data_IF_644960465640
#
_entry.id   IF_644960465640
#
_cell.length_a   1.000
_cell.length_b   1.000
_cell.length_c   1.000
_cell.angle_alpha   90.00
_cell.angle_beta   90.00
_cell.angle_gamma   90.00
#
_symmetry.space_group_name_H-M   'P 1'
#
loop_
_entity.id
_entity.type
_entity.pdbx_description
1 polymer ?
#
# COMPACT_ATOMS: atom_id res chain seq x y z
N UNK A 1 21.84 -38.25 -11.40
CA UNK A 1 21.10 -37.79 -11.79
C UNK A 1 21.29 -36.43 -11.51
N UNK A 2 21.94 -35.76 -12.27
CA UNK A 2 22.14 -34.01 -11.26
C UNK A 2 20.90 -32.92 -12.02
N UNK A 3 20.18 -32.96 -10.90
CA UNK A 3 19.30 -31.93 -11.25
C UNK A 3 19.32 -30.62 -11.47
N UNK A 4 19.89 -30.05 -12.63
CA UNK A 4 19.97 -28.52 -12.69
C UNK A 4 18.91 -27.94 -12.31
N UNK A 5 19.45 -27.11 -11.51
CA UNK A 5 18.36 -25.83 -10.78
C UNK A 5 18.40 -24.87 -12.11
N UNK A 6 17.21 -24.61 -12.52
CA UNK A 6 16.74 -23.60 -13.24
C UNK A 6 16.90 -22.38 -13.25
N UNK A 7 18.00 -21.92 -13.81
CA UNK A 7 18.35 -20.12 -13.71
C UNK A 7 17.18 -19.46 -13.24
N UNK A 8 16.84 -18.32 -12.33
CA UNK A 8 16.21 -17.53 -11.87
C UNK A 8 15.44 -16.82 -13.29
N UNK A 9 14.55 -16.91 -13.99
CA UNK A 9 13.77 -16.06 -14.80
C UNK A 9 13.73 -14.80 -14.20
N UNK A 10 15.21 -13.60 -14.76
CA UNK A 10 14.69 -12.60 -14.91
C UNK A 10 13.74 -11.32 -16.01
N UNK A 11 12.73 -12.16 -15.92
CA UNK A 11 12.01 -11.20 -16.73
C UNK A 11 11.31 -10.00 -16.35
N UNK A 12 11.52 -8.66 -16.98
CA UNK A 12 11.36 -7.39 -16.27
C UNK A 12 10.22 -7.55 -15.48
N UNK A 13 9.41 -8.32 -15.97
CA UNK A 13 7.50 -8.59 -15.05
C UNK A 13 8.59 -8.64 -13.04
N UNK A 14 9.38 -9.87 -13.05
CA UNK A 14 10.24 -10.20 -12.06
C UNK A 14 10.62 -8.71 -11.32
N UNK A 15 11.22 -8.33 -12.02
CA UNK A 15 12.17 -7.35 -11.21
C UNK A 15 11.19 -6.33 -11.03
N UNK A 16 10.29 -5.74 -11.07
CA UNK A 16 9.20 -4.81 -11.57
C UNK A 16 8.70 -5.61 -9.82
N UNK A 17 7.94 -6.29 -9.81
CA UNK A 17 7.79 -7.35 -8.85
C UNK A 17 8.49 -7.38 -7.29
N UNK A 18 9.94 -7.95 -7.45
CA UNK A 18 10.18 -6.98 -6.40
C UNK A 18 11.22 -6.03 -6.12
N UNK A 19 11.10 -5.24 -6.72
CA UNK A 19 10.90 -3.59 -6.75
C UNK A 19 9.24 -3.17 -5.74
N UNK A 20 8.35 -3.61 -6.26
CA UNK A 20 7.09 -3.36 -5.91
C UNK A 20 6.96 -3.92 -4.28
N UNK A 21 7.65 -5.36 -4.08
CA UNK A 21 7.49 -5.94 -3.07
C UNK A 21 8.78 -5.63 -2.24
N UNK A 22 9.69 -4.62 -2.64
CA UNK A 22 10.91 -4.07 -1.56
C UNK A 22 10.01 -2.80 -0.79
N UNK A 23 9.25 -2.35 -1.94
CA UNK A 23 8.50 -0.54 -1.57
C UNK A 23 7.92 -0.62 -0.79
N UNK A 24 7.06 -2.33 -0.74
CA UNK A 24 5.57 -2.36 -0.09
C UNK A 24 6.05 -2.97 1.89
N UNK A 25 7.35 -3.53 1.52
CA UNK A 25 7.72 -4.04 3.24
C UNK A 25 8.87 -2.77 4.17
N UNK A 26 8.73 -1.67 3.26
CA UNK A 26 8.96 0.01 3.94
C UNK A 26 8.15 0.12 4.43
N UNK A 27 6.81 0.00 4.06
CA UNK A 27 5.60 0.46 4.41
C UNK A 27 4.44 0.13 5.20
N UNK A 28 4.48 -1.36 4.98
CA UNK A 28 3.56 -2.10 5.29
C UNK A 28 3.76 -2.56 7.27
N UNK A 29 4.92 -2.60 7.31
CA UNK A 29 4.97 -2.48 9.06
C UNK A 29 4.77 -1.73 9.67
N UNK A 30 4.80 -0.55 9.01
CA UNK A 30 4.35 0.75 9.62
C UNK A 30 2.42 1.83 9.27
N UNK A 31 2.09 0.61 8.97
CA UNK A 31 0.52 0.71 8.59
C UNK A 31 0.02 1.32 9.89
N UNK A 32 0.03 0.59 10.97
CA UNK A 32 -0.19 1.17 12.39
C UNK A 32 -0.33 2.85 12.48
N UNK A 33 0.31 3.26 12.19
CA UNK A 33 0.98 4.34 12.04
C UNK A 33 0.31 5.65 10.99
N UNK A 34 0.16 5.14 9.79
CA UNK A 34 -1.16 5.41 8.81
C UNK A 34 -2.19 5.60 9.21
N UNK A 35 -2.79 4.59 9.84
CA UNK A 35 -4.21 4.53 10.56
C UNK A 35 -4.39 5.62 11.29
N UNK A 36 -3.80 5.55 12.56
CA UNK A 36 -3.38 6.58 13.61
C UNK A 36 -3.81 7.84 13.07
N UNK A 37 -2.69 7.84 12.54
CA UNK A 37 -2.48 9.58 11.80
C UNK A 37 -3.85 10.05 10.64
N UNK A 38 -4.70 9.15 10.28
CA UNK A 38 -5.63 8.87 9.01
C UNK A 38 -6.80 9.32 10.66
N UNK A 39 -7.24 8.50 11.46
CA UNK A 39 -8.09 8.63 12.64
C UNK A 39 -7.88 9.95 13.10
N UNK A 40 -6.76 10.17 13.73
CA UNK A 40 -6.30 11.66 14.41
C UNK A 40 -6.86 12.55 12.90
N UNK A 41 -6.46 12.50 11.95
CA UNK A 41 -7.01 13.57 10.95
C UNK A 41 -8.40 13.72 11.16
N UNK A 42 -8.78 12.61 10.62
CA UNK A 42 -10.79 12.49 10.58
C UNK A 42 -11.08 13.25 11.95
N UNK A 43 -11.01 13.08 13.12
CA UNK A 43 -11.76 13.54 14.11
C UNK A 43 -10.86 14.74 14.22
N UNK A 44 -9.71 15.33 14.55
CA UNK A 44 -9.57 16.24 14.72
C UNK A 44 -9.01 17.57 14.54
N UNK A 45 -9.18 17.75 12.86
CA UNK A 45 -8.94 18.75 12.02
C UNK A 45 -10.05 19.70 11.99
N UNK A 46 -9.86 20.91 11.44
CA UNK A 46 -11.16 22.13 11.46
C UNK A 46 -12.17 21.23 10.84
N UNK A 47 -12.12 20.59 9.42
CA UNK A 47 -13.43 19.82 9.51
C UNK A 47 -13.52 18.29 9.52
N UNK A 48 -13.07 18.47 10.51
CA UNK A 48 -13.49 16.97 10.83
C UNK A 48 -14.29 16.45 11.32
N UNK A 49 -14.22 15.60 12.37
CA UNK A 49 -15.66 14.85 13.11
C UNK A 49 -16.10 15.64 14.52
N UNK A 50 -14.53 16.15 15.56
CA UNK A 50 -14.95 16.45 16.65
C UNK A 50 -13.67 17.33 16.70
N UNK A 51 -13.57 18.38 16.13
CA UNK A 51 -12.61 19.53 15.73
C UNK A 51 -11.91 19.65 17.27
N UNK A 52 -10.80 20.10 17.21
CA UNK A 52 -9.83 20.56 18.39
C UNK A 52 -8.31 20.88 17.95
N UNK A 53 -8.34 21.67 18.16
CA UNK A 53 -7.50 22.70 17.26
C UNK A 53 -5.99 22.40 17.91
N UNK A 54 -5.78 22.26 19.09
CA UNK A 54 -4.26 21.99 19.78
C UNK A 54 -4.12 20.10 19.05
N UNK A 55 -5.08 19.70 18.74
CA UNK A 55 -4.40 17.92 18.12
C UNK A 55 -4.70 18.06 16.34
N UNK A 56 -5.46 19.08 16.08
CA UNK A 56 -5.75 19.09 14.75
C UNK A 56 -4.56 19.83 14.40
N UNK A 57 -4.35 20.50 14.63
CA UNK A 57 -3.10 21.71 14.34
C UNK A 57 -3.59 23.14 13.68
N UNK A 58 -4.53 23.19 13.72
CA UNK A 58 -5.27 24.86 13.22
C UNK A 58 -5.50 25.93 14.28
N UNK A 59 -6.01 26.94 13.62
CA UNK A 59 -5.96 28.22 14.49
C UNK A 59 -4.60 28.61 15.45
N UNK A 60 -5.17 29.73 15.86
CA UNK A 60 -3.68 30.09 16.88
C UNK A 60 -4.03 30.13 17.94
N UNK A 61 -3.17 30.32 19.15
CA UNK A 61 -3.20 30.88 20.51
C UNK A 61 -2.09 31.95 21.23
N UNK A 62 -2.11 32.50 22.25
CA UNK A 62 -1.42 33.68 22.85
C UNK A 62 -0.58 32.63 23.93
N UNK A 63 0.78 33.48 23.16
CA UNK A 63 2.38 32.61 24.20
C UNK A 63 2.96 34.21 24.19
N UNK A 64 2.85 34.32 25.20
CA UNK A 64 3.81 35.75 25.58
C UNK A 64 3.27 36.66 25.19
N UNK A 65 2.04 37.15 24.49
CA UNK A 65 1.33 37.99 24.22
C UNK A 65 1.62 38.54 22.74
N UNK A 66 2.27 36.85 22.01
CA UNK A 66 2.00 36.55 20.55
C UNK A 66 1.28 35.67 20.28
N UNK A 67 0.30 35.82 18.75
CA UNK A 67 -0.14 34.72 18.14
C UNK A 67 0.70 33.80 17.70
N UNK A 68 0.81 32.37 17.65
CA UNK A 68 1.27 31.12 17.36
C UNK A 68 0.41 30.37 16.98
N UNK A 69 0.48 30.04 16.09
CA UNK A 69 -0.10 28.40 15.58
C UNK A 69 -0.01 26.95 16.42
N UNK A 70 -1.17 26.59 16.49
CA UNK A 70 -1.04 25.26 16.98
C UNK A 70 -0.26 24.18 15.96
N UNK A 71 -0.03 23.70 16.36
CA UNK A 71 1.19 22.62 15.81
C UNK A 71 0.58 21.35 15.59
N UNK A 72 -0.37 21.09 16.51
CA UNK A 72 -1.25 19.55 16.57
C UNK A 72 -0.25 18.30 15.92
N UNK A 73 -1.33 17.22 16.28
CA UNK A 73 -0.65 15.98 16.05
C UNK A 73 -0.35 15.31 14.67
N UNK A 74 -1.35 16.13 13.74
CA UNK A 74 -1.71 15.68 12.02
C UNK A 74 -0.08 16.45 11.10
N UNK A 75 0.21 17.01 11.43
CA UNK A 75 1.54 17.75 10.57
C UNK A 75 2.72 17.36 10.81
N UNK A 76 3.06 17.01 12.32
CA UNK A 76 4.43 16.19 12.85
C UNK A 76 4.42 14.84 12.22
N UNK A 77 3.26 13.45 12.30
CA UNK A 77 3.06 12.95 12.13
C UNK A 77 3.19 12.68 10.40
N UNK A 78 2.79 13.54 10.03
CA UNK A 78 3.20 13.28 8.24
C UNK A 78 4.43 13.64 7.73
N UNK A 79 4.91 14.66 8.26
CA UNK A 79 6.15 15.11 7.85
C UNK A 79 6.97 14.65 8.12
N UNK A 80 7.33 14.21 9.66
CA UNK A 80 8.26 13.94 10.36
C UNK A 80 8.29 12.07 10.31
N UNK A 81 7.08 11.98 11.64
CA UNK A 81 6.84 10.50 11.69
C UNK A 81 6.65 9.49 10.64
N UNK A 82 6.08 9.60 9.82
CA UNK A 82 5.67 8.43 8.80
C UNK A 82 6.88 8.31 8.05
N UNK A 83 7.34 9.36 7.32
CA UNK A 83 8.39 8.94 6.88
C UNK A 83 9.81 8.75 7.41
N UNK A 84 10.11 9.21 8.48
CA UNK A 84 11.25 8.47 9.10
C UNK A 84 10.92 6.75 9.33
N UNK A 85 9.84 6.45 10.07
CA UNK A 85 9.16 4.86 9.82
C UNK A 85 9.37 3.95 9.21
N UNK A 86 9.58 5.04 7.24
CA UNK A 86 9.57 4.40 6.64
C UNK A 86 11.20 4.20 5.66
N UNK A 87 11.50 4.87 6.08
CA UNK A 87 13.57 5.01 6.38
C UNK A 87 14.15 4.41 7.01
N UNK A 88 13.84 4.31 8.31
CA UNK A 88 14.05 3.35 9.22
C UNK A 88 13.57 1.88 8.97
N UNK A 89 12.75 1.33 8.48
CA UNK A 89 12.67 0.09 8.36
C UNK A 89 13.37 -0.05 6.70
N UNK A 90 13.23 0.85 6.01
CA UNK A 90 14.35 0.37 4.83
C UNK A 90 15.40 0.37 4.52
N UNK A 91 16.26 1.16 5.56
CA UNK A 91 17.47 0.93 5.98
C UNK A 91 18.31 -0.29 6.73
N UNK A 92 16.58 -0.88 7.39
CA UNK A 92 17.06 -1.98 8.44
C UNK A 92 16.74 -3.43 7.32
N UNK A 93 15.86 -3.46 6.50
CA UNK A 93 16.00 -4.25 5.34
C UNK A 93 17.21 -4.36 4.90
N UNK A 94 18.10 -3.53 4.72
CA UNK A 94 19.66 -3.53 3.81
C UNK A 94 20.47 -3.66 5.15
N UNK A 95 20.79 -3.23 6.04
CA UNK A 95 21.53 -3.33 7.08
C UNK A 95 21.01 -3.31 8.78
N UNK A 96 20.13 -4.07 8.84
CA UNK A 96 19.62 -4.27 10.79
C UNK A 96 19.72 -2.79 10.83
N UNK A 97 19.55 -2.80 12.01
CA UNK A 97 19.01 -1.40 13.33
C UNK A 97 19.86 -0.57 12.71
N UNK A 98 21.07 -0.80 12.52
CA UNK A 98 22.22 0.10 12.09
C UNK A 98 21.84 0.95 10.80
N UNK A 99 21.75 0.44 9.59
CA UNK A 99 21.06 0.61 8.45
C UNK A 99 20.00 1.64 8.67
N UNK A 100 19.12 1.32 9.28
CA UNK A 100 17.83 1.79 9.75
C UNK A 100 18.17 3.24 10.59
N UNK A 101 19.09 3.57 11.46
CA UNK A 101 19.34 4.55 12.55
C UNK A 101 19.99 5.42 11.43
N UNK A 102 20.66 5.13 10.17
CA UNK A 102 21.37 5.58 9.69
C UNK A 102 20.90 6.11 8.31
N UNK A 103 19.78 5.74 7.97
CA UNK A 103 18.75 5.92 6.99
C UNK A 103 17.79 7.24 7.56
N UNK A 104 17.28 6.54 8.59
CA UNK A 104 16.51 7.51 9.49
C UNK A 104 17.16 9.31 9.66
N UNK A 105 18.07 8.97 9.52
CA UNK A 105 19.14 10.36 9.66
C UNK A 105 19.07 10.80 8.42
N UNK A 106 19.61 10.53 7.49
CA UNK A 106 20.06 10.83 6.45
C UNK A 106 18.22 11.26 5.28
N UNK A 107 17.15 10.89 5.57
CA UNK A 107 15.95 11.21 5.38
C UNK A 107 15.77 12.21 6.24
N UNK A 108 16.14 12.58 7.13
CA UNK A 108 15.48 13.75 7.90
C UNK A 108 16.31 15.07 7.13
N UNK A 109 17.18 15.02 6.40
CA UNK A 109 17.70 15.96 5.57
C UNK A 109 16.72 16.16 4.17
N UNK A 110 16.66 15.36 3.81
CA UNK A 110 15.44 15.31 2.76
C UNK A 110 14.55 15.94 3.25
N UNK A 111 13.94 15.69 4.35
CA UNK A 111 11.95 16.01 5.25
C UNK A 111 12.58 18.06 5.10
N UNK A 112 13.50 17.85 5.77
CA UNK A 112 13.91 19.45 6.04
C UNK A 112 14.16 20.33 4.78
N UNK A 113 14.70 20.23 3.73
CA UNK A 113 14.77 20.24 2.68
C UNK A 113 13.82 20.61 1.70
N UNK A 114 12.46 19.95 2.23
CA UNK A 114 11.32 20.26 0.87
C UNK A 114 9.93 20.81 1.72
N UNK A 115 9.42 21.12 1.36
CA UNK A 115 7.36 21.59 1.57
C UNK A 115 6.70 20.32 1.31
N UNK A 116 7.03 18.97 0.89
CA UNK A 116 6.26 18.29 0.92
C UNK A 116 6.44 16.91 1.19
N UNK A 117 5.91 16.17 1.62
CA UNK A 117 5.60 14.98 2.64
C UNK A 117 6.47 14.28 1.91
N UNK A 118 7.85 13.56 2.65
CA UNK A 118 9.00 13.12 1.60
C UNK A 118 9.12 11.90 1.84
N UNK A 119 7.70 10.94 1.29
CA UNK A 119 7.50 9.05 1.71
C UNK A 119 7.97 8.44 0.58
N UNK A 120 8.47 9.18 -0.66
CA UNK A 120 9.71 8.77 -2.10
C UNK A 120 10.62 8.93 -1.34
N UNK A 121 11.10 10.21 -1.11
CA UNK A 121 12.21 10.43 -0.30
C UNK A 121 12.85 9.52 0.98
N UNK A 122 12.10 9.22 1.74
CA UNK A 122 12.26 8.18 2.62
C UNK A 122 12.56 6.17 1.95
N UNK A 123 11.74 6.44 1.46
CA UNK A 123 11.96 5.16 0.37
C UNK A 123 12.93 5.08 -0.44
N UNK A 124 13.76 6.30 -0.81
CA UNK A 124 14.77 5.69 -1.12
C UNK A 124 16.01 6.32 -0.54
N UNK A 125 16.25 7.44 0.57
CA UNK A 125 17.61 7.51 1.67
C UNK A 125 17.61 6.32 2.57
N UNK A 126 16.17 5.76 3.03
CA UNK A 126 16.51 4.74 4.06
C UNK A 126 17.25 3.79 3.49
N UNK A 127 17.04 2.87 2.55
CA UNK A 127 17.92 2.14 1.79
C UNK A 127 18.98 2.41 1.29
N UNK A 128 19.69 3.51 0.69
CA UNK A 128 20.71 4.16 0.39
C UNK A 128 21.40 4.27 1.98
N UNK A 129 20.98 4.76 2.77
CA UNK A 129 21.77 4.88 3.85
C UNK A 129 21.85 3.48 5.06
N UNK A 130 20.76 2.54 4.78
CA UNK A 130 21.66 1.20 5.04
C UNK A 130 22.65 0.70 3.84
N UNK A 131 22.32 0.83 3.07
CA UNK A 131 23.60 0.48 1.87
C UNK A 131 24.84 1.05 1.58
N UNK A 132 24.58 2.38 2.09
CA UNK A 132 26.29 3.40 2.12
C UNK A 132 27.24 2.98 3.66
N UNK A 133 26.11 2.46 4.52
CA UNK A 133 26.76 2.33 5.82
C UNK A 133 27.35 0.88 5.86
N UNK A 134 26.97 0.15 5.21
CA UNK A 134 26.98 -1.60 5.32
C UNK A 134 28.35 -1.89 4.19
N UNK A 135 28.61 -0.78 3.29
CA UNK A 135 29.90 -0.91 2.01
C UNK A 135 30.95 0.07 3.38
N UNK A 136 30.47 0.70 3.61
CA UNK A 136 31.83 1.76 4.67
C UNK A 136 32.36 1.14 5.86
N UNK A 137 31.58 0.12 7.06
CA UNK A 137 31.96 -0.87 7.50
C UNK A 137 32.61 -1.91 7.15
N UNK A 138 32.28 -2.27 5.63
CA UNK A 138 33.46 -3.43 4.95
C UNK A 138 35.10 -3.06 5.10
N UNK A 139 34.88 -1.69 4.82
CA UNK A 139 36.84 -1.22 4.69
C UNK A 139 37.22 -1.85 6.07
N UNK A 140 36.58 -1.30 7.19
CA UNK A 140 37.70 -1.56 8.59
C UNK A 140 36.81 -2.21 9.31
N UNK A 141 36.04 -3.47 9.18
CA UNK A 141 34.90 -4.82 10.17
C UNK A 141 36.29 -5.22 10.50
N UNK A 142 37.21 -5.88 10.10
CA UNK A 142 38.44 -7.06 10.57
C UNK A 142 39.32 -5.68 11.16
N UNK A 143 39.33 -4.71 11.00
CA UNK A 143 40.91 -3.52 11.46
C UNK A 143 40.43 -3.32 13.15
N UNK A 144 39.25 -2.97 13.48
CA UNK A 144 38.92 -1.93 14.83
C UNK A 144 39.76 -3.64 15.59
N UNK A 145 40.29 -2.35 16.80
CA UNK A 145 40.93 -3.47 18.12
C UNK A 145 39.90 -3.46 18.82
N UNK A 146 40.18 -4.62 19.78
CA UNK A 146 39.61 -5.06 20.45
C UNK A 146 38.75 -3.91 21.31
N UNK A 147 37.66 -3.98 22.09
CA UNK A 147 37.11 -2.39 22.87
C UNK A 147 36.84 -0.78 22.35
N UNK A 148 37.26 -1.06 20.91
CA UNK A 148 36.89 0.08 20.11
C UNK A 148 36.05 0.30 19.06
N UNK A 149 34.95 -1.28 19.42
CA UNK A 149 34.29 -1.38 18.31
C UNK A 149 32.55 -0.45 18.59
N UNK A 150 32.29 -0.30 19.82
CA UNK A 150 31.54 0.34 19.87
C UNK A 150 31.76 1.96 20.07
N UNK A 151 32.62 2.75 19.92
CA UNK A 151 33.46 3.85 19.63
C UNK A 151 33.13 4.09 18.09
N UNK A 152 33.85 3.44 17.16
CA UNK A 152 33.45 3.46 15.92
C UNK A 152 32.19 2.90 15.14
N UNK A 153 31.19 2.32 15.45
CA UNK A 153 29.85 2.07 15.20
C UNK A 153 29.09 2.89 15.59
N UNK A 154 29.31 3.66 16.56
CA UNK A 154 28.22 4.63 16.82
C UNK A 154 28.92 6.25 16.57
N UNK A 155 30.55 6.90 16.47
CA UNK A 155 30.58 7.47 15.48
C UNK A 155 30.73 7.71 14.04
N UNK A 156 31.24 6.42 13.14
CA UNK A 156 30.86 6.01 12.14
C UNK A 156 29.29 6.33 11.54
N UNK A 157 28.87 5.68 11.78
CA UNK A 157 27.01 6.07 11.68
C UNK A 157 26.32 7.30 12.06
N UNK A 158 26.75 7.91 12.97
CA UNK A 158 26.51 9.45 13.25
C UNK A 158 27.22 10.83 12.36
N UNK A 159 28.04 9.91 12.12
CA UNK A 159 29.05 11.29 10.87
C UNK A 159 28.78 11.02 9.30
N UNK A 160 28.20 9.45 8.83
CA UNK A 160 28.30 9.04 7.69
C UNK A 160 26.76 9.31 7.59
N UNK A 161 25.96 9.46 8.86
CA UNK A 161 24.46 9.69 8.49
C UNK A 161 24.24 11.34 8.81
N UNK A 162 24.87 11.99 9.27
CA UNK A 162 25.25 13.59 8.69
C UNK A 162 25.08 13.67 7.37
N UNK A 163 26.49 13.13 7.29
CA UNK A 163 26.89 13.58 5.03
C UNK A 163 25.86 13.56 4.74
N UNK A 164 24.82 12.08 4.76
CA UNK A 164 23.92 11.92 3.86
C UNK A 164 22.98 12.89 4.42
N UNK A 165 22.63 13.40 5.55
CA UNK A 165 21.86 14.49 5.55
C UNK A 165 21.89 15.13 4.83
N UNK A 166 22.77 16.05 5.21
CA UNK A 166 23.35 17.19 3.89
C UNK A 166 23.52 16.93 2.70
N UNK A 167 23.93 16.01 2.53
CA UNK A 167 23.62 15.16 0.75
C UNK A 167 21.80 14.65 0.34
N UNK A 168 21.12 14.66 1.01
CA UNK A 168 19.40 14.48 1.37
C UNK A 168 19.00 15.76 0.99
N UNK A 169 19.25 16.98 1.79
CA UNK A 169 18.87 18.25 1.58
C UNK A 169 19.20 19.00 0.67
N UNK A 170 20.57 18.87 0.00
CA UNK A 170 21.01 19.76 -1.42
C UNK A 170 20.60 18.99 -2.28
N UNK A 171 20.84 17.50 -2.34
CA UNK A 171 20.66 17.12 -3.74
C UNK A 171 19.36 15.85 -3.76
N UNK A 172 19.08 15.08 -2.88
CA UNK A 172 17.96 13.91 -3.23
C UNK A 172 16.68 14.81 -2.76
N UNK A 173 16.58 15.98 -2.11
CA UNK A 173 15.05 16.51 -1.62
C UNK A 173 14.95 17.17 -3.40
N UNK A 174 15.23 18.14 -4.02
CA UNK A 174 15.35 18.94 -4.97
C UNK A 174 14.89 17.67 -6.49
N UNK A 175 15.86 16.49 -6.27
CA UNK A 175 15.23 15.74 -7.46
C UNK A 175 13.99 14.37 -7.09
N UNK A 176 13.50 14.19 -5.57
CA UNK A 176 12.43 13.69 -5.37
C UNK A 176 11.40 14.50 -5.15
N UNK A 177 11.46 16.12 -5.44
CA UNK A 177 10.51 17.31 -5.92
C UNK A 177 10.22 17.18 -7.20
N UNK A 178 11.38 17.22 -7.22
CA UNK A 178 11.18 17.21 -9.55
C UNK A 178 10.42 16.39 -9.63
N UNK A 179 10.52 14.67 -9.38
CA UNK A 179 9.62 13.41 -9.79
C UNK A 179 8.60 13.09 -9.31
N UNK A 180 8.15 13.77 -7.96
CA UNK A 180 6.37 13.77 -7.17
C UNK A 180 6.09 14.78 -8.43
N UNK A 181 6.71 16.08 -8.76
CA UNK A 181 5.97 17.36 -9.39
C UNK A 181 5.47 16.60 -10.48
N UNK A 182 6.43 15.47 -11.06
CA UNK A 182 5.96 15.37 -12.57
C UNK A 182 4.74 14.21 -12.43
N UNK A 183 5.05 13.32 -11.59
CA UNK A 183 3.75 12.77 -11.24
C UNK A 183 2.45 12.96 -11.23
N UNK A 184 2.71 14.46 -10.17
CA UNK A 184 1.55 15.35 -10.14
C UNK A 184 0.94 16.03 -11.11
N UNK A 185 1.34 16.69 -11.83
CA UNK A 185 1.16 16.98 -13.31
C UNK A 185 0.17 15.99 -14.32
N UNK A 186 1.19 14.51 -14.29
CA UNK A 186 0.53 13.28 -14.94
C UNK A 186 -0.67 13.63 -14.29
N UNK A 187 -1.03 13.25 -12.94
CA UNK A 187 -2.41 12.87 -12.63
C UNK A 187 -3.30 13.87 -12.40
N UNK A 188 -2.57 15.29 -12.60
CA UNK A 188 -3.36 16.13 -12.54
C UNK A 188 -3.65 16.38 -13.96
N UNK A 189 -3.10 16.33 -14.71
CA UNK A 189 -3.71 16.14 -16.16
C UNK A 189 -5.00 14.99 -16.15
N UNK A 190 -5.11 14.06 -15.58
CA UNK A 190 -5.86 12.94 -15.87
C UNK A 190 -6.85 13.08 -15.35
N UNK A 191 -7.06 13.95 -13.77
CA UNK A 191 -8.01 14.50 -13.30
C UNK A 191 -9.01 15.84 -14.16
N UNK A 192 -8.11 17.00 -14.80
CA UNK A 192 -8.47 17.50 -15.30
C UNK A 192 -9.12 17.21 -16.59
N UNK A 193 -8.87 16.51 -17.04
CA UNK A 193 -9.72 16.20 -18.48
C UNK A 193 -10.70 14.98 -18.38
N UNK A 194 -11.11 14.29 -17.23
CA UNK A 194 -11.88 13.23 -16.92
C UNK A 194 -11.26 11.96 -16.87
N UNK A 195 -10.30 11.79 -17.10
CA UNK A 195 -9.60 10.88 -17.59
C UNK A 195 -8.96 9.62 -16.53
N UNK A 196 -9.13 10.45 -15.51
CA UNK A 196 -8.64 9.24 -14.58
C UNK A 196 -9.23 7.74 -14.24
N UNK A 197 -10.82 7.49 -14.57
CA UNK A 197 -11.47 6.41 -14.68
C UNK A 197 -10.34 5.37 -15.21
N UNK A 198 -9.71 6.02 -16.78
CA UNK A 198 -8.65 5.21 -17.50
C UNK A 198 -7.69 4.51 -17.23
N UNK A 199 -7.32 4.56 -15.56
CA UNK A 199 -5.87 4.24 -14.91
C UNK A 199 -6.35 2.99 -14.57
N UNK A 200 -7.90 2.53 -14.31
CA UNK A 200 -8.17 0.91 -14.02
C UNK A 200 -7.95 0.02 -15.06
N UNK A 201 -7.52 0.70 -16.16
CA UNK A 201 -7.50 -0.26 -17.23
C UNK A 201 -5.11 -0.35 -16.64
N UNK A 202 -5.08 -0.05 -15.99
CA UNK A 202 -3.68 -0.14 -16.12
C UNK A 202 -3.56 -1.05 -14.20
N UNK A 203 -4.10 -0.28 -13.46
CA UNK A 203 -4.46 -0.50 -11.94
C UNK A 203 -4.90 -1.99 -11.98
N UNK A 204 -6.00 -2.71 -12.41
CA UNK A 204 -6.37 -3.64 -11.79
C UNK A 204 -6.30 -4.69 -12.65
N UNK A 205 -5.32 -4.86 -13.72
CA UNK A 205 -4.40 -5.88 -14.47
C UNK A 205 -2.72 -5.99 -13.10
N UNK A 206 -2.55 -4.90 -12.93
CA UNK A 206 -1.36 -4.68 -11.87
C UNK A 206 -1.44 -5.30 -10.53
N UNK A 207 -2.95 -5.08 -10.31
CA UNK A 207 -3.28 -5.68 -8.86
C UNK A 207 -3.06 -7.66 -8.70
N UNK A 208 -3.95 -8.22 -9.81
CA UNK A 208 -3.67 -9.16 -10.21
C UNK A 208 -2.13 -9.78 -10.66
N UNK A 209 -1.51 -8.94 -10.97
CA UNK A 209 0.22 -9.26 -11.15
C UNK A 209 0.87 -9.29 -10.31
N UNK A 210 0.44 -8.41 -8.89
CA UNK A 210 1.42 -8.15 -7.98
C UNK A 210 2.35 -7.01 -8.14
N UNK A 211 1.52 -5.77 -9.40
CA UNK A 211 2.37 -4.76 -9.24
C UNK A 211 2.06 -3.22 -8.35
N UNK A 212 0.66 -3.78 -8.34
CA UNK A 212 -0.34 -2.64 -7.52
C UNK A 212 1.08 -2.05 -6.33
N UNK A 213 1.81 -2.86 -5.18
CA UNK A 213 2.24 -2.35 -4.53
C UNK A 213 3.26 -1.15 -4.99
N UNK A 214 4.03 -1.25 -5.80
CA UNK A 214 4.64 -0.36 -6.43
C UNK A 214 4.26 1.20 -6.96
N UNK A 215 2.97 0.86 -7.46
CA UNK A 215 2.26 1.87 -8.38
C UNK A 215 1.79 2.39 -6.53
N UNK A 216 0.64 1.52 -6.00
CA UNK A 216 0.18 2.49 -4.59
C UNK A 216 1.56 2.75 -3.77
N UNK A 217 2.27 2.46 -3.12
CA UNK A 217 3.41 2.68 -2.28
C UNK A 217 4.30 3.91 -2.90
N UNK A 218 4.71 3.54 -4.24
CA UNK A 218 5.59 4.63 -5.06
C UNK A 218 4.98 5.87 -5.06
N UNK A 219 4.12 5.70 -5.87
CA UNK A 219 2.92 6.67 -6.80
C UNK A 219 1.95 7.12 -5.94
N UNK A 220 0.81 6.34 -5.87
CA UNK A 220 -0.47 7.04 -5.27
C UNK A 220 -0.12 7.41 -3.61
N UNK A 221 -0.19 6.76 -3.17
CA UNK A 221 0.04 7.06 -1.41
C UNK A 221 0.73 8.61 -1.16
N UNK A 222 2.03 8.41 -1.82
CA UNK A 222 3.05 9.61 -1.30
C UNK A 222 1.78 10.88 -2.17
N UNK A 223 1.49 10.74 -3.90
CA UNK A 223 0.39 11.68 -3.95
C UNK A 223 -0.56 12.07 -3.61
N UNK A 224 -1.24 10.92 -3.26
CA UNK A 224 -2.49 11.01 -2.69
C UNK A 224 -2.37 11.84 -1.03
N UNK A 225 -1.03 11.81 -0.55
CA UNK A 225 -1.19 12.48 0.97
C UNK A 225 -0.86 13.62 0.53
N UNK A 226 -0.05 13.94 -0.31
CA UNK A 226 0.30 15.33 -0.63
C UNK A 226 -1.21 16.07 -1.23
N UNK A 227 -2.30 15.55 -2.05
CA UNK A 227 -3.31 15.89 -1.98
C UNK A 227 -3.96 16.37 -1.09
N UNK A 228 -4.28 15.38 -0.07
CA UNK A 228 -4.81 14.98 0.93
C UNK A 228 -4.45 16.38 2.25
N UNK A 229 -3.38 16.49 2.08
CA UNK A 229 -3.05 17.50 2.65
C UNK A 229 -3.72 19.29 2.20
N UNK A 230 -3.65 18.97 1.21
CA UNK A 230 -3.81 20.48 0.46
C UNK A 230 -4.94 20.70 0.55
N UNK A 231 -5.92 19.30 -0.29
CA UNK A 231 -7.77 19.59 -0.04
C UNK A 231 -8.52 18.86 0.66
N UNK A 232 -8.15 18.85 1.71
CA UNK A 232 -8.89 17.76 3.18
C UNK A 232 -8.84 16.30 2.64
N UNK A 233 -8.80 15.98 1.28
CA UNK A 233 -8.72 14.70 1.09
C UNK A 233 -8.04 13.80 -0.54
N UNK A 234 -8.06 13.08 -1.04
CA UNK A 234 -7.52 12.51 -1.83
C UNK A 234 -8.10 11.33 -2.56
N UNK A 235 -9.05 11.14 -3.97
CA UNK A 235 -9.25 10.59 -4.79
C UNK A 235 -8.14 8.72 -5.26
N UNK A 236 -6.97 9.35 -5.41
CA UNK A 236 -5.88 8.90 -5.29
C UNK A 236 -5.88 7.49 -4.76
N UNK A 237 -6.06 7.45 -3.53
CA UNK A 237 -6.36 6.54 -2.64
C UNK A 237 -7.40 5.47 -2.55
N UNK A 238 -8.28 5.61 -3.28
CA UNK A 238 -9.80 5.02 -3.87
C UNK A 238 -9.32 4.33 -5.21
N UNK A 239 -8.40 4.34 -6.22
CA UNK A 239 -7.72 3.52 -7.12
C UNK A 239 -7.12 2.38 -6.91
N UNK A 240 -7.06 2.08 -5.51
CA UNK A 240 -6.48 1.01 -5.36
C UNK A 240 -7.62 0.36 -4.54
N UNK A 241 -7.68 0.81 -3.18
CA UNK A 241 -8.37 0.22 -2.09
C UNK A 241 -10.28 0.30 -1.93
N UNK A 242 -10.41 0.31 -3.18
CA UNK A 242 -12.00 0.46 -3.86
C UNK A 242 -12.34 -1.16 -3.87
N UNK A 243 -13.01 -1.37 -2.86
CA UNK A 243 -13.62 -3.56 -2.77
C UNK A 243 -14.35 -3.43 -3.33
N UNK A 244 -15.13 -2.59 -4.24
CA UNK A 244 -16.17 -2.66 -5.23
C UNK A 244 -16.01 -3.83 -6.61
N UNK A 245 -14.61 -3.89 -7.27
CA UNK A 245 -14.55 -4.37 -8.45
C UNK A 245 -13.75 -5.96 -7.89
N UNK A 246 -13.73 -6.29 -6.79
CA UNK A 246 -13.44 -7.63 -6.49
C UNK A 246 -14.52 -8.30 -5.76
N UNK A 247 -15.40 -7.39 -4.71
CA UNK A 247 -16.73 -8.24 -4.44
C UNK A 247 -17.61 -8.37 -5.37
N UNK A 248 -17.66 -7.81 -6.49
CA UNK A 248 -18.40 -7.97 -7.97
C UNK A 248 -17.70 -8.91 -8.77
N UNK A 249 -16.96 -8.92 -8.72
CA UNK A 249 -16.68 -10.42 -9.59
C UNK A 249 -16.94 -11.96 -8.81
N UNK A 250 -16.70 -11.78 -6.94
CA UNK A 250 -17.08 -12.57 -6.44
C UNK A 250 -18.23 -13.47 -6.55
N UNK A 251 -18.97 -12.33 -6.00
CA UNK A 251 -20.75 -12.21 -6.19
C UNK A 251 -21.04 -12.82 -7.53
N UNK A 252 -20.24 -12.35 -8.65
CA UNK A 252 -20.88 -13.20 -9.85
C UNK A 252 -20.20 -14.70 -9.96
N UNK A 253 -19.28 -14.85 -8.87
CA UNK A 253 -18.93 -16.57 -8.86
C UNK A 253 -19.79 -17.10 -8.08
N UNK A 254 -20.23 -16.66 -7.38
CA UNK A 254 -21.03 -17.20 -5.99
C UNK A 254 -22.40 -17.34 -6.99
N UNK A 255 -22.98 -16.88 -7.91
CA UNK A 255 -23.98 -17.30 -8.45
C UNK A 255 -24.48 -17.87 -9.70
N UNK A 256 -22.85 -17.68 -10.72
CA UNK A 256 -23.06 -18.08 -11.89
C UNK A 256 -21.65 -18.63 -11.91
N UNK A 257 -20.83 -19.09 -11.07
CA UNK A 257 -19.68 -19.78 -10.97
C UNK A 257 -19.57 -21.34 -11.17
N UNK A 258 -18.98 -22.29 -11.25
CA UNK A 258 -19.03 -24.01 -11.22
C UNK A 258 -17.75 -24.84 -10.15
N UNK A 259 -18.18 -25.52 -9.76
CA UNK A 259 -17.10 -26.59 -8.83
C UNK A 259 -16.45 -25.47 -8.07
N UNK A 260 -15.72 -25.67 -7.60
CA UNK A 260 -14.77 -25.24 -6.28
C UNK A 260 -14.51 -23.83 -6.40
N UNK A 261 -14.84 -23.17 -7.31
CA UNK A 261 -14.72 -21.91 -7.34
C UNK A 261 -15.79 -20.92 -7.05
N UNK A 262 -17.09 -21.86 -7.40
CA UNK A 262 -18.50 -21.71 -6.66
C UNK A 262 -18.65 -21.11 -5.46
N UNK A 263 -18.09 -22.54 -4.98
CA UNK A 263 -18.35 -23.14 -3.65
C UNK A 263 -17.42 -21.96 -2.63
N UNK A 264 -16.15 -21.99 -3.08
CA UNK A 264 -14.91 -20.88 -2.62
C UNK A 264 -15.84 -19.52 -2.65
N UNK A 265 -16.39 -19.02 -3.33
CA UNK A 265 -16.70 -17.30 -3.85
C UNK A 265 -17.20 -16.77 -2.81
N UNK A 266 -18.14 -17.43 -2.03
CA UNK A 266 -18.81 -16.58 -0.88
C UNK A 266 -17.95 -16.25 0.43
N UNK A 267 -17.17 -17.23 1.04
CA UNK A 267 -15.83 -17.17 2.12
C UNK A 267 -14.94 -15.99 0.92
N UNK A 268 -14.36 -16.13 0.05
CA UNK A 268 -13.47 -15.08 -0.73
C UNK A 268 -14.10 -13.91 -0.63
N UNK A 269 -15.64 -13.96 -0.60
CA UNK A 269 -16.30 -12.36 -0.91
C UNK A 269 -16.35 -11.68 0.98
N UNK A 270 -16.51 -12.60 1.38
CA UNK A 270 -16.34 -11.87 3.03
C UNK A 270 -14.96 -11.43 3.78
N UNK A 271 -14.04 -12.34 3.05
CA UNK A 271 -12.90 -11.95 3.42
C UNK A 271 -12.01 -11.08 2.47
N UNK A 272 -12.62 -10.53 1.39
CA UNK A 272 -12.37 -9.66 0.47
C UNK A 272 -12.80 -8.31 1.63
N UNK A 273 -14.27 -8.46 1.50
CA UNK A 273 -14.92 -6.86 1.18
C UNK A 273 -14.71 -6.48 3.13
N UNK A 274 -14.53 -7.40 4.18
CA UNK A 274 -14.39 -6.83 5.42
C UNK A 274 -13.03 -7.11 5.39
N UNK A 275 -12.60 -8.40 5.31
CA UNK A 275 -11.27 -8.39 5.80
C UNK A 275 -9.79 -7.73 5.05
N UNK A 276 -10.65 -7.17 4.13
CA UNK A 276 -9.03 -6.35 3.05
C UNK A 276 -8.48 -6.99 2.38
N UNK A 277 -8.80 -8.48 2.31
CA UNK A 277 -7.49 -8.93 1.80
C UNK A 277 -7.54 -8.79 -0.13
N UNK A 278 -7.26 -8.12 -1.03
CA UNK A 278 -7.83 -8.04 -2.51
C UNK A 278 -7.20 -9.11 -2.85
N UNK A 279 -6.07 -9.95 -2.57
CA UNK A 279 -5.55 -11.31 -3.04
C UNK A 279 -6.53 -12.26 -3.49
N UNK A 280 -7.07 -12.42 -2.20
CA UNK A 280 -8.15 -13.78 -2.74
C UNK A 280 -9.33 -13.72 -3.24
N UNK A 281 -9.22 -12.84 -4.53
CA UNK A 281 -10.16 -12.51 -5.75
C UNK A 281 -8.89 -12.85 -6.92
N UNK A 282 -7.84 -12.79 -6.97
CA UNK A 282 -6.82 -12.86 -7.88
C UNK A 282 -6.98 -14.52 -8.75
N UNK A 283 -6.83 -15.51 -7.80
CA UNK A 283 -7.00 -16.34 -8.87
C UNK A 283 -7.98 -17.11 -9.38
N UNK A 284 -9.65 -16.34 -9.12
CA UNK A 284 -10.66 -16.20 -9.98
C UNK A 284 -10.66 -15.68 -11.24
N UNK A 285 -9.72 -14.82 -11.01
CA UNK A 285 -9.00 -13.97 -12.42
C UNK A 285 -8.25 -14.48 -13.18
N UNK A 286 -7.10 -15.18 -12.22
CA UNK A 286 -6.14 -15.80 -13.09
C UNK A 286 -6.38 -17.53 -13.66
N UNK A 287 -7.67 -18.27 -12.92
CA UNK A 287 -8.03 -19.00 -14.07
C UNK A 287 -8.76 -18.74 -15.41
N UNK A 288 -9.76 -17.64 -14.98
CA UNK A 288 -10.06 -16.97 -16.05
C UNK A 288 -10.05 -15.33 -16.72
N UNK A 289 -8.68 -15.17 -17.36
CA UNK A 289 -8.42 -14.05 -17.58
C UNK A 289 -9.22 -13.03 -18.27
N UNK A 290 -9.86 -13.35 -19.00
CA UNK A 290 -10.92 -12.18 -19.28
C UNK A 290 -11.75 -11.21 -18.75
N UNK A 291 -11.86 -11.98 -16.88
CA UNK A 291 -12.64 -11.37 -15.92
C UNK A 291 -12.25 -10.20 -15.55
N UNK A 292 -10.39 -10.01 -16.42
CA UNK A 292 -9.79 -8.98 -15.72
C UNK A 292 -11.11 -7.56 -16.64
N UNK A 293 -11.88 -7.78 -17.80
CA UNK A 293 -12.62 -6.92 -17.80
C UNK A 293 -13.56 -6.26 -17.39
N UNK A 294 -14.11 -7.13 -16.59
CA UNK A 294 -15.01 -7.35 -15.33
C UNK A 294 -14.49 -6.22 -14.28
N UNK A 295 -13.24 -6.20 -13.78
CA UNK A 295 -12.55 -5.65 -12.74
C UNK A 295 -12.20 -4.23 -12.97
N UNK A 296 -11.42 -3.99 -14.71
CA UNK A 296 -11.43 -3.07 -15.03
C UNK A 296 -12.85 -2.16 -15.14
N UNK A 297 -14.00 -2.71 -15.43
CA UNK A 297 -15.19 -2.05 -16.19
C UNK A 297 -15.65 -1.44 -14.46
N UNK A 298 -15.62 -2.28 -13.66
CA UNK A 298 -16.02 -1.79 -12.08
C UNK A 298 -15.46 -0.97 -11.57
N UNK A 299 -13.67 -0.83 -12.06
CA UNK A 299 -12.82 -0.16 -11.04
C UNK A 299 -12.53 1.64 -11.65
N UNK A 300 -13.35 1.59 -13.00
CA UNK A 300 -13.74 2.64 -14.16
C UNK A 300 -14.97 3.16 -13.34
N UNK A 301 -15.28 2.47 -13.46
CA UNK A 301 -16.94 2.70 -12.79
C UNK A 301 -16.81 3.34 -11.40
N UNK A 302 -16.19 2.90 -10.23
CA UNK A 302 -15.74 3.65 -9.14
C UNK A 302 -14.83 4.88 -8.95
N UNK A 303 -13.83 4.88 -9.87
CA UNK A 303 -13.09 5.78 -10.47
C UNK A 303 -13.95 7.34 -10.54
N UNK A 304 -15.22 6.90 -11.69
CA UNK A 304 -15.87 7.61 -12.08
C UNK A 304 -16.93 8.36 -11.58
N UNK A 305 -17.41 7.39 -10.65
CA UNK A 305 -18.47 7.81 -9.44
C UNK A 305 -18.13 8.82 -8.55
N UNK A 306 -16.56 8.74 -7.65
CA UNK A 306 -15.70 9.05 -7.09
C UNK A 306 -15.44 10.83 -7.97
N UNK A 307 -14.55 10.65 -8.99
CA UNK A 307 -14.68 12.00 -9.72
C UNK A 307 -15.81 12.82 -9.89
N UNK A 308 -16.86 12.40 -10.30
CA UNK A 308 -17.84 13.34 -10.45
C UNK A 308 -18.74 13.90 -9.33
N UNK A 309 -18.80 12.78 -8.26
CA UNK A 309 -19.05 13.02 -6.60
C UNK A 309 -18.34 13.92 -5.94
N UNK A 310 -17.29 14.03 -5.95
CA UNK A 310 -15.80 14.89 -5.27
C UNK A 310 -15.96 13.74 -4.44
N UNK A 311 -15.41 12.54 -4.28
CA UNK A 311 -16.02 11.28 -3.37
C UNK A 311 -14.13 11.54 -2.86
N UNK A 312 -13.75 11.20 -1.76
CA UNK A 312 -12.23 11.27 -1.49
C UNK A 312 -11.60 10.14 -0.10
N UNK A 313 -11.01 10.42 0.08
CA UNK A 313 -10.14 9.78 1.63
C UNK A 313 -9.37 10.98 2.03
N UNK A 314 -9.50 10.51 3.67
CA UNK A 314 -8.46 11.77 4.12
C UNK A 314 -6.75 11.08 4.39
N UNK A 315 -6.73 9.76 4.12
CA UNK A 315 -5.55 8.58 4.74
C UNK A 315 -5.60 7.33 3.45
N UNK A 316 -4.61 6.76 3.12
CA UNK A 316 -4.44 6.04 2.29
C UNK A 316 -5.38 4.19 3.65
N UNK A 317 -6.13 4.05 2.73
CA UNK A 317 -7.10 2.70 3.49
C UNK A 317 -6.48 1.59 3.21
N UNK A 318 -6.55 0.17 3.79
CA UNK A 318 -6.33 -1.17 3.88
C UNK A 318 -7.17 -1.90 2.27
N UNK A 319 -6.82 -2.24 1.42
CA UNK A 319 -7.28 -2.05 0.16
C UNK A 319 -7.96 -3.81 0.35
N UNK A 320 -9.43 -3.31 -0.14
CA UNK A 320 -10.22 -4.21 -0.27
C UNK A 320 -11.31 -4.27 1.31
N UNK A 321 -10.63 -3.71 2.12
CA UNK A 321 -11.72 -3.88 3.28
C UNK A 321 -12.60 -1.97 3.12
N UNK A 322 -13.84 -2.53 2.84
CA UNK A 322 -15.25 -1.74 3.66
C UNK A 322 -15.12 -0.80 5.00
N UNK A 323 -14.79 -1.37 5.90
CA UNK A 323 -14.30 -0.68 6.88
C UNK A 323 -13.12 0.21 6.95
N UNK A 324 -12.23 -0.54 6.39
CA UNK A 324 -11.44 1.16 6.44
C UNK A 324 -11.29 1.78 5.36
N UNK A 325 -11.90 1.58 4.00
CA UNK A 325 -12.08 2.56 3.39
C UNK A 325 -13.25 3.78 4.24
N UNK A 326 -14.62 3.48 4.84
CA UNK A 326 -14.85 3.90 5.44
C UNK A 326 -14.85 4.88 6.69
N UNK A 327 -13.52 4.01 7.50
CA UNK A 327 -12.80 4.86 8.80
C UNK A 327 -11.84 6.11 7.75
N UNK A 328 -11.17 6.02 6.71
CA UNK A 328 -10.48 6.76 5.84
C UNK A 328 -11.18 7.83 5.00
N UNK A 329 -13.14 7.72 5.15
CA UNK A 329 -13.53 8.18 3.99
C UNK A 329 -13.80 10.11 4.97
N UNK A 330 -13.79 11.02 3.97
CA UNK A 330 -13.61 12.43 4.46
C UNK A 330 -15.29 12.69 4.52
N UNK A 331 -15.52 13.35 5.68
CA UNK A 331 -16.99 13.59 6.26
C UNK A 331 -17.86 14.05 4.85
N UNK A 332 -18.01 14.63 4.13
CA UNK A 332 -18.99 14.91 3.24
C UNK A 332 -18.86 14.14 1.91
N UNK A 333 -17.74 13.37 1.67
CA UNK A 333 -17.47 12.10 0.75
C UNK A 333 -18.33 10.86 0.89
N UNK A 334 -18.81 10.53 1.88
CA UNK A 334 -19.73 9.12 2.42
C UNK A 334 -20.14 8.54 1.62
N UNK A 335 -20.96 9.60 1.07
CA UNK A 335 -22.17 9.20 -0.23
C UNK A 335 -21.60 8.59 -1.54
N UNK A 336 -20.70 9.76 -1.92
CA UNK A 336 -19.57 9.44 -3.35
C UNK A 336 -18.95 7.98 -3.31
N UNK A 337 -18.22 7.83 -1.54
CA UNK A 337 -17.74 6.62 -1.80
C UNK A 337 -18.11 5.25 -1.38
N UNK A 338 -19.48 5.43 -0.51
CA UNK A 338 -20.63 4.29 -0.65
C UNK A 338 -20.90 4.14 -2.08
N UNK A 339 -21.37 4.83 -2.71
CA UNK A 339 -22.04 4.94 -4.08
C UNK A 339 -20.99 4.45 -5.03
N UNK A 340 -20.02 4.35 -5.43
CA UNK A 340 -18.63 4.83 -5.81
C UNK A 340 -18.26 2.59 -5.44
N UNK A 341 -18.68 2.33 -4.58
CA UNK A 341 -18.15 0.62 -3.73
C UNK A 341 -19.46 0.45 -4.63
N UNK A 342 -20.55 0.60 -4.84
CA UNK A 342 -21.71 -0.01 -4.87
C UNK A 342 -22.21 -0.26 -6.54
N UNK A 343 -22.15 0.72 -7.20
CA UNK A 343 -21.57 1.00 -8.42
C UNK A 343 -20.19 0.17 -9.31
N UNK A 344 -19.28 0.28 -8.66
CA UNK A 344 -18.53 -1.05 -9.06
C UNK A 344 -18.45 -2.41 -8.69
N UNK A 345 -19.02 -2.68 -7.72
CA UNK A 345 -19.60 -3.97 -7.67
C UNK A 345 -20.50 -4.19 -8.63
N UNK A 346 -21.39 -3.34 -8.88
CA UNK A 346 -22.62 -4.10 -9.82
C UNK A 346 -22.38 -4.14 -11.08
N UNK A 347 -21.42 -3.04 -11.86
CA UNK A 347 -20.68 -2.84 -12.73
C UNK A 347 -19.80 -4.31 -13.19
N UNK A 348 -18.73 -4.60 -12.28
CA UNK A 348 -18.15 -5.34 -12.27
C UNK A 348 -18.76 -6.98 -12.26
N UNK A 349 -19.85 -7.16 -11.25
CA UNK A 349 -20.32 -8.73 -11.06
C UNK A 349 -21.68 -8.76 -12.44
N UNK A 350 -22.00 -7.72 -13.17
CA UNK A 350 -22.87 -7.78 -14.65
C UNK A 350 -21.77 -8.16 -15.97
N UNK A 351 -21.03 -7.38 -15.85
CA UNK A 351 -20.04 -7.87 -16.67
C UNK A 351 -19.26 -9.29 -16.55
N UNK A 352 -18.75 -9.48 -15.32
CA UNK A 352 -18.45 -10.93 -14.99
C UNK A 352 -19.59 -12.05 -15.02
N UNK A 353 -20.69 -11.80 -14.87
CA UNK A 353 -22.01 -12.20 -14.95
C UNK A 353 -21.86 -13.04 -16.87
N UNK A 354 -21.91 -11.39 -17.43
CA UNK A 354 -21.86 -12.09 -19.08
C UNK A 354 -20.80 -12.57 -19.30
N UNK A 355 -19.67 -12.38 -19.20
CA UNK A 355 -18.56 -12.98 -19.31
C UNK A 355 -18.50 -14.25 -19.01
N UNK A 356 -19.22 -15.19 -17.82
CA UNK A 356 -19.23 -16.55 -17.10
C UNK A 356 -20.31 -17.40 -17.94
N UNK A 357 -21.26 -16.45 -18.46
CA UNK A 357 -22.06 -17.18 -18.50
C UNK A 357 -22.05 -17.77 -20.58
N UNK A 358 -21.19 -16.90 -21.09
CA UNK A 358 -20.45 -16.72 -22.37
C UNK A 358 -19.57 -17.71 -22.82
N UNK A 359 -18.35 -18.24 -21.46
CA UNK A 359 -17.98 -19.09 -21.18
C UNK A 359 -18.30 -20.62 -21.57
N UNK A 360 -17.93 -21.26 -22.90
CA UNK A 360 -18.61 -22.40 -22.64
C UNK A 360 -16.80 -24.04 -22.25
N UNK A 361 -16.66 -23.22 -21.52
CA UNK A 361 -15.37 -24.03 -20.80
C UNK A 361 -16.18 -25.27 -20.21
N UNK A 362 -15.51 -26.80 -20.48
CA UNK A 362 -15.82 -27.49 -19.75
C UNK A 362 -14.88 -27.66 -18.28
N UNK A 363 -14.35 -26.33 -17.75
CA UNK A 363 -13.88 -25.77 -16.80
C UNK A 363 -14.25 -26.08 -15.24
N UNK A 364 -14.08 -27.61 -14.50
CA UNK A 364 -14.82 -27.58 -13.18
C UNK A 364 -15.00 -27.03 -12.22
N UNK A 365 -14.15 -25.52 -12.09
CA UNK A 365 -14.11 -24.45 -11.45
C UNK A 365 -12.47 -24.66 -10.80
N UNK A 366 -11.80 -25.52 -11.39
CA UNK A 366 -10.62 -25.81 -10.32
C UNK A 366 -9.37 -24.69 -10.36
N UNK A 367 -9.64 -24.09 -9.05
CA UNK A 367 -8.48 -23.09 -8.90
C UNK A 367 -7.24 -23.36 -8.56
N UNK A 368 -7.13 -24.45 -8.33
CA UNK A 368 -5.48 -25.28 -7.49
C UNK A 368 -4.16 -24.52 -8.78
N UNK A 369 -4.38 -24.98 -9.97
CA UNK A 369 -3.28 -24.33 -11.07
C UNK A 369 -3.31 -22.61 -10.64
N UNK A 370 -4.20 -22.42 -11.02
CA UNK A 370 -4.44 -20.43 -10.57
C UNK A 370 -3.60 -20.45 -9.14
N UNK A 371 -4.33 -20.69 -8.15
CA UNK A 371 -3.56 -20.49 -7.03
C UNK A 371 -2.25 -20.92 -6.89
N UNK A 372 -1.57 -22.19 -6.92
CA UNK A 372 -0.55 -22.36 -7.28
C UNK A 372 0.54 -21.32 -8.44
N UNK A 373 0.40 -20.99 -9.80
CA UNK A 373 0.60 -19.55 -10.29
C UNK A 373 0.51 -18.03 -9.49
N UNK A 374 -0.23 -18.14 -8.20
CA UNK A 374 -0.40 -16.68 -7.91
C UNK A 374 0.70 -17.09 -6.74
N UNK A 375 0.93 -18.06 -5.99
CA UNK A 375 1.85 -18.51 -5.00
C UNK A 375 3.39 -18.32 -5.43
N UNK A 376 3.26 -18.83 -6.75
CA UNK A 376 4.30 -18.56 -7.47
C UNK A 376 5.41 -17.10 -8.15
N UNK A 377 3.92 -16.35 -8.51
CA UNK A 377 4.31 -15.02 -8.47
C UNK A 377 4.93 -14.48 -7.23
N UNK A 378 4.05 -13.98 -6.38
CA UNK A 378 4.19 -13.94 -4.86
C UNK A 378 5.45 -14.30 -4.17
N UNK A 379 5.72 -15.27 -4.56
CA UNK A 379 7.05 -15.96 -4.07
C UNK A 379 6.67 -16.48 -2.15
N UNK A 380 5.59 -16.60 -1.82
CA UNK A 380 5.11 -16.77 -0.84
C UNK A 380 3.85 -17.74 -0.66
N UNK A 381 3.46 -18.42 0.38
CA UNK A 381 1.67 -19.02 0.53
C UNK A 381 0.95 -17.99 0.72
N UNK A 382 0.21 -17.70 0.34
CA UNK A 382 -1.22 -17.40 0.65
C UNK A 382 -2.53 -17.65 1.12
N UNK A 383 -2.76 -16.65 1.61
CA UNK A 383 -4.18 -17.50 2.83
C UNK A 383 -5.32 -18.13 1.48
N UNK A 384 -5.30 -17.55 -0.09
CA UNK A 384 -6.35 -17.72 -0.55
C UNK A 384 -5.83 -19.20 -1.06
N UNK A 385 -4.84 -19.64 -0.96
CA UNK A 385 -4.70 -21.49 -0.98
C UNK A 385 -5.23 -22.29 -0.07
N UNK A 386 -5.54 -21.61 1.01
CA UNK A 386 -6.23 -22.55 1.91
C UNK A 386 -7.77 -22.46 2.12
N UNK A 387 -8.39 -21.46 1.31
CA UNK A 387 -10.11 -21.73 1.05
C UNK A 387 -10.37 -22.25 -0.08
N UNK A 388 -9.37 -22.21 -1.24
CA UNK A 388 -9.18 -22.35 -2.76
C UNK A 388 -9.21 -23.47 -3.00
N UNK A 389 -7.88 -24.22 -2.23
CA UNK A 389 -7.55 -25.36 -2.44
C UNK A 389 -8.06 -26.47 -2.29
N UNK A 390 -9.36 -27.13 -1.66
CA UNK A 390 -10.16 -27.45 -1.20
C UNK A 390 -9.44 -28.43 -0.03
N UNK A 391 -8.94 -27.82 0.84
CA UNK A 391 -8.67 -28.85 1.95
C UNK A 391 -9.59 -28.55 2.89
N UNK A 392 -9.70 -30.45 3.24
CA UNK A 392 -10.98 -30.80 3.84
C UNK A 392 -10.98 -29.81 4.97
N UNK A 393 -11.91 -29.70 5.50
CA UNK A 393 -12.64 -28.74 6.62
C UNK A 393 -11.95 -29.85 8.15
N UNK A 394 -10.89 -29.20 8.69
CA UNK A 394 -10.54 -30.15 10.09
C UNK A 394 -11.74 -30.73 10.55
N UNK A 395 -11.70 -32.01 10.27
CA UNK A 395 -13.20 -32.97 10.91
C UNK A 395 -12.83 -33.12 12.47
N UNK A 396 -12.63 -32.00 13.32
CA UNK A 396 -12.09 -32.10 14.49
C UNK A 396 -12.81 -30.43 15.08
N UNK A 397 -12.78 -30.75 16.52
CA UNK A 397 -13.65 -29.29 17.53
C UNK A 397 -12.12 -28.61 17.15
N UNK A 398 -12.63 -27.35 16.54
CA UNK A 398 -11.57 -26.14 16.54
C UNK A 398 -11.65 -25.89 17.87
N UNK A 399 -10.17 -26.22 18.26
CA UNK A 399 -9.44 -26.04 19.40
C UNK A 399 -8.10 -24.00 19.48
N UNK A 400 -7.88 -23.96 18.45
CA UNK A 400 -6.85 -23.12 18.48
C UNK A 400 -7.85 -22.15 16.76
N UNK A 401 -7.57 -20.54 16.85
CA UNK A 401 -7.70 -20.15 15.31
C UNK A 401 -6.38 -19.28 15.52
N UNK A 402 -5.60 -19.64 14.72
CA UNK A 402 -4.34 -18.90 14.37
C UNK A 402 -4.81 -17.74 13.37
N UNK A 403 -4.89 -16.49 13.79
CA UNK A 403 -5.15 -15.79 12.69
C UNK A 403 -3.32 -15.15 11.93
N UNK A 404 -3.20 -15.71 10.97
CA UNK A 404 -1.92 -15.79 10.25
C UNK A 404 -1.79 -14.07 9.15
N UNK A 405 -1.36 -13.15 9.75
CA UNK A 405 -1.46 -11.98 8.68
C UNK A 405 -0.50 -12.50 7.49
N UNK A 406 -0.70 -12.12 6.17
CA UNK A 406 0.47 -12.31 5.10
C UNK A 406 0.63 -11.06 4.52
N UNK A 407 1.13 -10.36 5.33
CA UNK A 407 1.83 -9.21 5.76
C UNK A 407 3.02 -9.01 6.28
N UNK A 408 3.24 -10.17 6.80
CA UNK A 408 4.36 -10.15 7.36
C UNK A 408 4.27 -9.67 8.84
N UNK A 409 3.16 -9.54 9.07
CA UNK A 409 3.09 -8.74 10.77
C UNK A 409 2.80 -10.36 11.58
N UNK A 410 3.89 -11.11 11.49
CA UNK A 410 3.34 -12.42 12.65
C UNK A 410 3.27 -11.56 14.05
N UNK A 411 2.53 -11.89 14.64
CA UNK A 411 2.29 -12.19 15.93
C UNK A 411 2.58 -13.52 16.17
N UNK A 412 3.47 -14.13 16.34
CA UNK A 412 3.90 -15.21 17.40
C UNK A 412 3.32 -15.29 18.69
N UNK A 413 2.11 -15.82 18.34
CA UNK A 413 1.16 -15.72 19.61
C UNK A 413 2.18 -16.91 20.46
N UNK A 414 2.22 -16.29 21.78
CA UNK A 414 2.86 -17.04 22.86
C UNK A 414 1.66 -18.15 23.23
#
# INVERSE_FOLDING_TARGET
MTTTAAAPNTSARANVQKFGTFLSNMVMPNIGAFIAWGLITALFIEKGWLPVAQLGGFGTHIVDGKEVAWVGLVGPMITYLLPLLIAYTGGKMVYDVRGGVVGAIATMGVIVGTSIPMFMGAMMMGPLGGWTIKKLDALWHDKIKPGFEMLVNNFSAGIWGGALAVFGYYVMGPIVTAISGFFGWVVGGLVSTGLLPLTSILIEPAKVLFLNNAINHGILTPLGTQQSIETGKSILFLLEANPGPGLGLLLAYMFFGRGAAKASASGAAIIHFFGGIHEIYFPYVLAKPILLLATIAGGATGVLTNQVLGGGLIAPAAPGSIIAVLAQTERNSYVAVILSVVLAATVSFLVAMVLLRASKDDDDGDLSKATADMEAMKGKKSLASSLVGGGAAPSGPIKNIVFACDAGMGSSAM
#
